data_IF_835052881119
#
_entry.id   IF_835052881119
#
_cell.length_a   1.000
_cell.length_b   1.000
_cell.length_c   1.000
_cell.angle_alpha   90.00
_cell.angle_beta   90.00
_cell.angle_gamma   90.00
#
_symmetry.space_group_name_H-M   'P 1'
#
loop_
_entity.id
_entity.type
_entity.pdbx_description
1 polymer ?
#
# COMPACT_ATOMS: atom_id res chain seq x y z
N UNK A 1 6.47 3.26 9.96
CA UNK A 1 6.87 1.95 9.53
C UNK A 1 7.46 1.94 8.14
N UNK A 2 6.70 2.34 7.13
CA UNK A 2 7.62 2.18 5.60
C UNK A 2 8.32 2.94 5.26
N UNK A 3 9.08 3.90 6.06
CA UNK A 3 10.00 4.19 5.76
C UNK A 3 11.90 2.78 6.65
N UNK A 4 11.09 2.56 7.20
CA UNK A 4 12.55 0.94 7.46
C UNK A 4 12.95 0.55 6.17
N UNK A 5 11.99 0.00 5.14
CA UNK A 5 12.17 -0.39 3.90
C UNK A 5 13.16 0.29 3.55
N UNK A 6 12.69 1.40 3.07
CA UNK A 6 13.52 2.71 2.53
C UNK A 6 14.70 2.75 2.85
N UNK A 7 15.15 2.83 4.56
CA UNK A 7 16.09 3.04 5.07
C UNK A 7 16.98 1.81 4.77
N UNK A 8 16.30 0.41 4.58
CA UNK A 8 17.67 -0.64 4.06
C UNK A 8 18.00 -0.96 2.70
N UNK A 9 17.08 -0.28 2.04
CA UNK A 9 17.30 -0.07 0.77
C UNK A 9 18.58 0.97 0.59
N UNK A 10 18.53 2.17 1.24
CA UNK A 10 19.23 3.03 1.34
C UNK A 10 20.64 2.86 2.29
N UNK A 11 20.83 1.75 3.23
CA UNK A 11 21.98 1.52 3.65
C UNK A 11 22.47 0.73 2.85
N UNK A 12 21.56 -0.44 1.88
CA UNK A 12 22.37 -1.38 1.09
C UNK A 12 23.27 -0.57 -0.39
N UNK A 13 22.26 0.45 -1.08
CA UNK A 13 23.06 0.55 -2.15
C UNK A 13 23.88 2.07 -1.96
N UNK A 14 24.04 2.90 -0.71
CA UNK A 14 24.71 4.32 -0.49
C UNK A 14 25.98 3.82 0.49
N UNK A 15 26.21 2.09 1.17
CA UNK A 15 27.15 1.27 1.89
C UNK A 15 26.87 2.20 3.08
N UNK A 16 25.69 2.01 3.58
CA UNK A 16 25.79 3.47 4.70
C UNK A 16 24.77 1.93 5.76
N UNK A 17 26.29 1.24 6.30
CA UNK A 17 25.26 0.60 7.52
C UNK A 17 24.92 1.40 8.63
N UNK A 18 24.72 2.42 8.70
CA UNK A 18 24.38 3.63 10.19
C UNK A 18 22.56 3.83 9.77
N UNK A 19 22.45 3.55 8.58
CA UNK A 19 20.93 3.55 7.75
C UNK A 19 19.93 2.28 8.67
N UNK A 20 20.68 1.28 8.24
CA UNK A 20 20.51 -0.26 8.68
C UNK A 20 20.00 -0.45 10.23
N UNK A 21 20.98 0.33 11.64
CA UNK A 21 20.84 0.63 12.63
C UNK A 21 19.56 1.25 12.95
N UNK A 22 19.42 2.31 12.36
CA UNK A 22 18.76 3.66 12.24
C UNK A 22 17.13 2.98 12.14
N UNK A 23 16.92 2.02 11.15
CA UNK A 23 15.50 0.98 10.98
C UNK A 23 15.43 0.26 12.12
N UNK A 24 16.44 -0.52 12.66
CA UNK A 24 16.02 -1.79 13.47
C UNK A 24 16.25 -0.36 14.83
N UNK A 25 16.13 0.39 15.33
CA UNK A 25 16.21 1.22 16.20
C UNK A 25 14.34 1.85 16.14
N UNK A 26 14.14 2.18 15.04
CA UNK A 26 12.58 2.31 14.85
C UNK A 26 11.79 1.13 14.73
N UNK A 27 12.00 -0.06 14.01
CA UNK A 27 11.18 -1.08 14.49
C UNK A 27 11.44 -1.50 16.39
N UNK A 28 12.40 -1.21 17.20
CA UNK A 28 12.09 -0.89 18.32
C UNK A 28 11.33 -0.43 19.17
N UNK A 29 11.56 0.89 19.11
CA UNK A 29 10.44 1.91 19.15
C UNK A 29 8.51 1.63 18.46
N UNK A 30 8.68 1.22 17.53
CA UNK A 30 7.27 0.63 17.03
C UNK A 30 6.77 -0.51 17.74
N UNK A 31 7.39 -1.12 17.78
CA UNK A 31 6.96 -2.15 19.25
C UNK A 31 7.00 -2.22 20.95
N UNK A 32 7.32 -0.88 20.82
CA UNK A 32 6.67 -0.24 21.96
C UNK A 32 5.35 0.74 22.07
N UNK A 33 5.30 1.83 20.87
CA UNK A 33 3.93 1.87 20.98
C UNK A 33 3.18 1.50 20.73
N UNK A 34 3.03 -0.45 20.45
CA UNK A 34 1.72 -0.80 20.04
C UNK A 34 0.93 -0.88 20.36
N UNK A 35 -0.42 -0.84 20.32
CA UNK A 35 -1.61 -1.07 21.10
C UNK A 35 -1.90 -2.27 21.69
N UNK A 36 -2.56 -2.81 22.41
CA UNK A 36 -3.05 -4.38 23.41
C UNK A 36 -3.93 -4.82 22.07
N UNK A 37 -4.44 -4.09 21.61
CA UNK A 37 -4.84 -5.07 20.03
C UNK A 37 -4.27 -5.08 19.18
N UNK A 38 -3.05 -4.77 18.96
CA UNK A 38 -2.21 -5.06 18.37
C UNK A 38 -2.41 -4.26 16.88
N UNK A 39 -2.80 -2.89 16.81
CA UNK A 39 -2.98 -2.06 16.00
C UNK A 39 -2.15 -0.54 16.49
N UNK A 40 -1.86 0.23 15.47
CA UNK A 40 -1.09 1.61 15.87
C UNK A 40 -1.77 2.70 15.28
N UNK A 41 -2.02 3.53 16.38
CA UNK A 41 -2.84 5.16 16.69
C UNK A 41 -2.34 6.02 15.45
N UNK A 42 -3.20 6.48 14.57
CA UNK A 42 -3.25 7.46 13.70
C UNK A 42 -2.52 9.04 14.63
N UNK A 43 -1.28 9.56 14.20
CA UNK A 43 -1.08 10.94 14.70
C UNK A 43 -1.73 12.06 14.77
N UNK A 44 -3.07 12.04 14.28
CA UNK A 44 -3.77 13.18 14.06
C UNK A 44 -4.16 13.85 15.72
N UNK A 45 -3.48 15.24 16.11
CA UNK A 45 -3.67 15.55 16.78
C UNK A 45 -4.92 16.31 17.42
N UNK A 46 -5.72 16.68 16.12
CA UNK A 46 -7.34 17.28 16.61
C UNK A 46 -7.95 16.03 16.78
N UNK A 47 -7.95 14.64 16.66
CA UNK A 47 -8.55 14.04 16.85
C UNK A 47 -8.91 12.64 17.66
N UNK A 48 -9.78 11.73 17.99
CA UNK A 48 -10.03 10.48 18.91
C UNK A 48 -8.53 9.90 18.55
N UNK A 49 -7.88 9.44 19.17
CA UNK A 49 -6.61 8.54 18.62
C UNK A 49 -6.94 7.08 18.48
N UNK A 50 -7.55 6.30 17.99
CA UNK A 50 -8.06 5.01 17.92
C UNK A 50 -6.92 3.87 16.24
N UNK A 51 -6.40 2.71 16.95
CA UNK A 51 -5.42 2.48 16.25
C UNK A 51 -6.66 1.86 14.51
N UNK A 52 -5.92 2.34 13.62
CA UNK A 52 -6.21 2.38 12.07
C UNK A 52 -5.68 1.18 11.44
N UNK A 53 -6.56 0.62 9.97
CA UNK A 53 -5.79 -0.50 9.22
C UNK A 53 -4.77 0.22 8.67
N UNK A 54 -4.72 1.71 8.18
CA UNK A 54 -4.10 1.71 7.46
C UNK A 54 -2.36 1.85 8.03
N UNK A 55 -2.49 3.00 8.82
CA UNK A 55 -1.09 2.99 10.04
C UNK A 55 -0.59 1.44 10.21
N UNK A 56 -1.25 0.52 10.84
CA UNK A 56 -1.11 -0.63 11.14
C UNK A 56 -0.41 -1.50 10.01
N UNK A 57 -1.10 -1.23 8.55
CA UNK A 57 -0.34 -2.32 7.55
C UNK A 57 0.53 -1.77 7.33
N UNK A 58 1.46 0.01 7.24
CA UNK A 58 2.57 0.24 6.91
C UNK A 58 3.58 0.11 7.95
N UNK A 59 3.12 0.24 9.48
CA UNK A 59 4.28 -0.41 9.95
C UNK A 59 4.31 -2.19 9.94
N UNK A 60 3.68 -2.52 9.54
CA UNK A 60 3.75 -4.05 9.43
C UNK A 60 4.50 -4.47 8.21
N UNK A 61 4.59 -3.58 6.94
CA UNK A 61 5.45 -3.26 6.01
C UNK A 61 7.27 -2.82 6.99
N UNK A 62 7.61 -2.46 7.85
CA UNK A 62 8.39 -2.44 9.03
C UNK A 62 9.37 -3.33 9.08
N UNK A 63 8.13 -4.01 9.88
CA UNK A 63 8.59 -5.20 10.39
C UNK A 63 8.53 -6.05 9.61
N UNK A 64 7.78 -6.54 8.63
CA UNK A 64 8.40 -7.84 7.70
C UNK A 64 9.61 -7.32 7.35
N UNK A 65 9.84 -6.19 6.90
CA UNK A 65 11.36 -5.57 6.25
C UNK A 65 12.25 -6.54 6.93
N UNK A 66 12.15 -5.62 8.75
CA UNK A 66 13.35 -5.92 9.64
C UNK A 66 13.49 -7.65 9.58
N UNK A 67 12.31 -8.13 9.88
CA UNK A 67 12.01 -9.78 10.06
C UNK A 67 12.97 -10.36 8.92
N UNK A 68 12.38 -10.47 7.46
CA UNK A 68 12.87 -11.08 6.32
C UNK A 68 14.60 -10.76 5.99
N UNK A 69 14.58 -9.66 6.25
CA UNK A 69 16.11 -9.00 5.92
C UNK A 69 17.38 -9.01 6.81
N UNK A 70 16.61 -8.30 8.07
CA UNK A 70 17.78 -8.39 9.49
C UNK A 70 18.02 -9.59 10.09
N UNK A 71 16.71 -10.97 10.01
CA UNK A 71 16.56 -11.69 11.14
C UNK A 71 16.14 -11.06 12.39
N UNK A 72 15.40 -10.10 12.96
CA UNK A 72 14.88 -9.51 13.79
C UNK A 72 13.52 -10.62 14.02
N UNK A 73 13.75 -11.73 14.65
CA UNK A 73 12.94 -12.40 15.21
C UNK A 73 12.04 -12.53 16.31
N UNK A 74 12.03 -11.32 17.32
CA UNK A 74 11.76 -11.10 18.07
C UNK A 74 10.77 -9.54 18.12
N UNK A 75 10.87 -9.66 16.81
CA UNK A 75 9.29 -8.51 16.00
C UNK A 75 8.18 -9.47 15.63
N UNK A 76 8.58 -10.92 15.75
CA UNK A 76 7.33 -11.62 15.08
C UNK A 76 5.99 -11.82 16.12
N UNK A 77 6.22 -12.01 16.91
CA UNK A 77 5.11 -11.75 17.92
C UNK A 77 4.52 -10.30 17.79
N UNK A 78 5.02 -9.14 17.60
CA UNK A 78 4.61 -8.04 17.21
C UNK A 78 3.64 -7.68 15.55
N UNK A 79 3.96 -8.38 14.68
CA UNK A 79 4.17 -8.84 13.18
C UNK A 79 2.58 -9.61 13.40
N UNK A 80 2.49 -10.36 14.24
CA UNK A 80 1.82 -11.41 14.19
C UNK A 80 0.07 -10.63 14.84
N UNK A 81 0.56 -9.97 15.87
CA UNK A 81 -0.61 -8.90 16.25
C UNK A 81 -1.13 -7.72 15.55
N UNK A 82 -0.23 -7.15 14.76
CA UNK A 82 -0.60 -5.91 13.41
C UNK A 82 -1.44 -6.71 12.74
N UNK A 83 -0.97 -8.41 12.32
CA UNK A 83 -2.02 -8.92 11.38
C UNK A 83 -3.25 -9.57 11.88
N UNK A 84 -3.32 -9.76 13.25
CA UNK A 84 -4.47 -10.29 13.94
C UNK A 84 -5.49 -9.16 13.78
N UNK A 85 -5.23 -7.70 13.89
CA UNK A 85 -5.39 -6.50 13.80
C UNK A 85 -6.39 -6.20 12.73
N UNK A 86 -5.66 -6.22 11.55
CA UNK A 86 -6.18 -6.14 10.17
C UNK A 86 -7.18 -7.27 9.55
N UNK A 87 -6.68 -8.70 10.32
CA UNK A 87 -7.85 -9.26 9.51
C UNK A 87 -9.49 -9.24 10.60
N UNK A 88 -9.22 -8.86 11.77
CA UNK A 88 -10.47 -8.73 12.70
C UNK A 88 -11.07 -7.05 12.11
N UNK A 89 -10.37 -6.41 11.23
CA UNK A 89 -10.89 -5.28 10.59
C UNK A 89 -11.53 -5.48 9.38
N UNK A 90 -11.30 -6.72 8.94
CA UNK A 90 -12.16 -7.02 7.69
C UNK A 90 -13.58 -7.15 7.68
N UNK A 91 -14.61 -7.32 6.69
CA UNK A 91 -15.62 -7.82 6.62
C UNK A 91 -16.53 -8.89 6.10
N UNK A 92 -16.88 -9.84 5.64
CA UNK A 92 -17.45 -10.59 4.77
C UNK A 92 -17.21 -10.24 3.62
N UNK A 93 -17.13 -9.78 3.05
CA UNK A 93 -16.05 -9.31 1.43
C UNK A 93 -15.35 -9.20 1.53
N UNK A 94 -14.13 -9.28 2.77
CA UNK A 94 -12.95 -8.76 2.32
C UNK A 94 -12.38 -7.59 2.44
N UNK A 95 -13.27 -6.25 2.31
CA UNK A 95 -13.08 -5.49 3.02
C UNK A 95 -12.38 -4.97 3.94
N UNK A 96 -11.19 -3.90 4.52
CA UNK A 96 -11.51 -3.24 5.81
C UNK A 96 -12.26 -2.39 6.04
N UNK A 97 -12.71 -2.28 6.51
CA UNK A 97 -13.93 -1.46 7.29
C UNK A 97 -14.17 -0.68 8.38
N UNK A 98 -13.99 -2.01 9.30
CA UNK A 98 -13.72 -1.87 10.47
C UNK A 98 -12.38 -1.11 11.22
N UNK A 99 -12.15 -0.04 12.02
CA UNK A 99 -10.85 0.44 12.53
C UNK A 99 -10.37 1.39 11.16
N UNK A 100 -11.15 1.80 10.32
CA UNK A 100 -10.21 2.41 9.16
C UNK A 100 -11.36 4.26 9.89
N UNK A 101 -10.62 4.69 8.93
CA UNK A 101 -10.75 6.36 8.85
C UNK A 101 -12.88 6.38 8.24
N UNK A 102 -13.47 7.41 8.95
CA UNK A 102 -14.79 7.44 8.73
C UNK A 102 -15.68 6.14 8.77
N UNK A 103 -15.45 5.13 8.52
CA UNK A 103 -16.26 4.03 8.80
C UNK A 103 -16.59 3.34 7.38
N UNK A 104 -15.55 3.51 6.73
CA UNK A 104 -15.58 3.52 5.10
C UNK A 104 -14.22 2.52 4.73
N UNK A 105 -14.80 1.76 3.83
CA UNK A 105 -14.01 1.20 3.36
C UNK A 105 -12.85 1.70 1.89
N UNK A 106 -11.47 1.70 1.81
CA UNK A 106 -10.86 2.20 1.27
C UNK A 106 -10.01 1.60 0.10
N UNK A 107 -9.91 1.55 -1.17
CA UNK A 107 -9.22 0.36 -2.14
C UNK A 107 -7.78 0.83 -1.77
N UNK A 108 -7.14 1.78 -1.54
CA UNK A 108 -5.73 2.04 -1.51
C UNK A 108 -5.32 1.23 0.02
N UNK A 109 -6.35 0.18 0.83
CA UNK A 109 -5.72 -0.54 1.78
C UNK A 109 -5.67 -2.28 1.39
N UNK A 110 -5.50 -1.97 0.04
CA UNK A 110 -4.69 -3.32 -1.03
C UNK A 110 -3.28 -3.42 -0.37
N UNK A 111 -2.61 -2.24 0.01
CA UNK A 111 -0.90 -1.99 0.25
C UNK A 111 -1.08 -2.60 1.89
N UNK A 112 -1.88 -2.03 2.65
CA UNK A 112 -2.11 -2.96 4.04
C UNK A 112 -2.43 -4.16 3.94
N UNK A 113 -3.03 -5.01 2.98
CA UNK A 113 -3.34 -6.15 2.48
C UNK A 113 -1.91 -7.06 1.75
N UNK A 114 -1.25 -6.01 0.73
CA UNK A 114 -0.06 -6.25 0.89
C UNK A 114 1.06 -7.09 1.90
N UNK A 115 1.39 -5.98 3.06
CA UNK A 115 1.98 -6.66 3.88
C UNK A 115 1.72 -7.52 4.73
N UNK A 116 0.41 -7.93 4.80
CA UNK A 116 -0.60 -9.39 5.56
C UNK A 116 -0.38 -10.09 4.60
N UNK A 117 -0.30 -10.49 3.51
CA UNK A 117 0.32 -11.25 2.45
C UNK A 117 1.94 -11.55 2.77
N UNK A 118 2.71 -10.60 2.81
CA UNK A 118 3.74 -11.03 3.13
C UNK A 118 4.47 -11.62 4.71
N UNK A 119 3.57 -11.37 5.28
CA UNK A 119 3.38 -12.06 6.67
C UNK A 119 3.05 -13.43 6.41
N UNK A 120 2.07 -13.59 6.09
CA UNK A 120 1.33 -14.71 5.79
C UNK A 120 2.05 -15.89 5.56
N UNK A 121 2.68 -15.30 4.32
CA UNK A 121 3.73 -16.79 3.56
C UNK A 121 4.71 -16.90 4.38
N UNK A 122 5.62 -15.61 4.90
CA UNK A 122 6.89 -15.89 5.98
C UNK A 122 6.37 -17.05 6.81
N UNK A 123 4.83 -17.15 8.00
CA UNK A 123 4.96 -17.37 8.80
C UNK A 123 3.64 -18.92 8.51
N UNK A 124 3.51 -19.06 6.95
CA UNK A 124 2.99 -20.42 6.63
C UNK A 124 1.68 -20.18 7.35
N UNK A 125 1.21 -19.04 7.40
CA UNK A 125 -0.21 -18.23 8.21
C UNK A 125 -1.64 -18.28 6.99
N UNK A 126 -2.49 -18.98 6.25
CA UNK A 126 -3.39 -19.24 6.30
C UNK A 126 -4.19 -18.03 6.18
N UNK A 127 -4.52 -18.21 7.40
CA UNK A 127 -5.68 -17.37 8.04
C UNK A 127 -5.29 -15.59 7.10
N UNK A 128 -3.97 -15.17 7.48
CA UNK A 128 -3.65 -14.00 6.85
C UNK A 128 -3.45 -14.13 5.19
N UNK A 129 -2.78 -14.98 4.54
CA UNK A 129 -3.27 -15.02 3.63
C UNK A 129 -4.29 -14.95 3.02
N UNK A 130 -5.05 -15.72 3.66
CA UNK A 130 -6.90 -15.79 3.01
C UNK A 130 -7.25 -14.37 2.71
N UNK A 131 -7.34 -13.40 4.09
CA UNK A 131 -7.72 -11.98 4.33
C UNK A 131 -6.92 -10.95 3.37
N UNK A 132 -5.61 -11.40 3.40
CA UNK A 132 -4.98 -10.54 2.07
C UNK A 132 -5.56 -10.87 1.39
N UNK A 133 -5.61 -11.67 0.67
CA UNK A 133 -6.47 -12.26 -0.81
C UNK A 133 -7.69 -11.58 -1.06
N UNK A 134 -8.53 -11.89 -0.01
CA UNK A 134 -9.94 -11.90 -0.05
C UNK A 134 -10.04 -9.88 -0.31
N UNK A 135 -9.31 -9.09 0.57
CA UNK A 135 -8.66 -7.92 0.17
C UNK A 135 -8.04 -7.19 -1.06
N UNK A 136 -7.53 -7.72 -1.48
CA UNK A 136 -7.44 -7.31 -2.98
C UNK A 136 -8.54 -7.98 -4.53
N UNK A 137 -9.09 -9.05 -4.04
CA UNK A 137 -10.17 -9.64 -4.81
C UNK A 137 -11.61 -8.79 -4.78
N UNK A 138 -11.30 -7.67 -3.26
CA UNK A 138 -12.83 -6.45 -3.07
C UNK A 138 -12.02 -5.85 -4.10
N UNK A 139 -10.89 -4.93 -3.43
CA UNK A 139 -10.06 -3.91 -4.56
C UNK A 139 -10.32 -4.14 -5.81
N UNK A 140 -10.07 -5.18 -6.31
CA UNK A 140 -9.91 -5.43 -8.18
C UNK A 140 -11.49 -5.32 -8.35
N UNK A 141 -12.60 -5.53 -7.59
CA UNK A 141 -13.95 -5.19 -7.85
C UNK A 141 -14.28 -4.29 -7.93
N UNK A 142 -13.50 -3.16 -7.06
CA UNK A 142 -13.78 -1.57 -7.64
C UNK A 142 -13.28 -1.28 -8.72
N UNK A 143 -12.55 -1.74 -9.40
CA UNK A 143 -12.58 -1.23 -10.56
C UNK A 143 -13.35 -0.89 -11.47
N UNK A 144 -13.61 0.15 -12.22
CA UNK A 144 -14.45 0.68 -13.41
C UNK A 144 -13.79 -0.07 -14.77
N UNK A 145 -14.62 -0.14 -15.56
CA UNK A 145 -14.32 -0.21 -17.15
C UNK A 145 -13.06 0.99 -17.90
N UNK A 146 -12.97 1.77 -17.19
CA UNK A 146 -11.72 2.46 -17.88
C UNK A 146 -10.41 2.65 -16.45
N UNK A 147 -10.49 1.84 -15.77
CA UNK A 147 -9.08 1.56 -15.03
C UNK A 147 -9.35 2.27 -13.72
N UNK A 148 -10.51 3.00 -13.59
CA UNK A 148 -10.55 4.29 -12.41
C UNK A 148 -10.83 3.48 -10.74
N UNK A 149 -10.53 3.15 -9.93
CA UNK A 149 -10.99 2.84 -8.26
C UNK A 149 -11.66 3.44 -8.01
N UNK A 150 -12.88 3.17 -7.83
CA UNK A 150 -13.98 3.24 -6.64
C UNK A 150 -13.55 3.44 -5.01
N UNK A 151 -13.82 4.10 -4.11
CA UNK A 151 -13.64 3.50 -2.78
C UNK A 151 -12.07 3.82 -2.94
N UNK A 152 -11.58 5.02 -3.23
CA UNK A 152 -9.73 5.36 -3.54
C UNK A 152 -10.17 6.99 -3.05
N UNK A 153 -10.86 7.14 -1.72
CA UNK A 153 -10.73 8.88 -1.94
C UNK A 153 -10.48 8.53 0.17
N UNK A 154 -9.71 9.52 0.43
CA UNK A 154 -9.33 9.74 2.21
C UNK A 154 -10.00 9.70 2.95
N UNK A 155 -11.57 10.66 2.24
CA UNK A 155 -12.96 10.89 3.25
C UNK A 155 -13.75 11.41 2.30
N UNK A 156 -15.01 11.42 2.83
CA UNK A 156 -16.16 11.50 2.14
C UNK A 156 -16.53 12.13 1.29
N UNK A 157 -17.31 12.63 -0.23
CA UNK A 157 -17.13 13.69 -0.47
C UNK A 157 -15.50 14.54 -1.27
N UNK A 158 -14.61 13.86 -1.21
CA UNK A 158 -13.29 14.50 -1.51
C UNK A 158 -13.10 13.49 -3.17
N UNK A 159 -12.09 13.74 -4.00
CA UNK A 159 -11.80 13.06 -5.05
C UNK A 159 -10.98 12.45 -5.01
N UNK A 160 -10.36 11.18 -5.69
CA UNK A 160 -9.40 10.86 -5.80
C UNK A 160 -8.50 11.07 -5.84
N UNK A 161 -7.14 11.07 -4.76
CA UNK A 161 -5.82 11.72 -4.89
C UNK A 161 -4.96 11.10 -5.76
N UNK A 162 -4.04 11.30 -7.12
CA UNK A 162 -2.91 10.61 -7.24
C UNK A 162 -2.39 9.91 -6.55
N UNK A 163 -1.75 10.01 -5.52
CA UNK A 163 -1.37 9.43 -3.81
C UNK A 163 -2.17 7.85 -3.67
N UNK A 164 -3.09 8.24 -3.53
CA UNK A 164 -4.15 7.20 -3.58
C UNK A 164 -4.19 6.33 -4.44
N UNK A 165 -4.03 6.57 -5.80
CA UNK A 165 -4.29 5.70 -6.85
C UNK A 165 -2.88 4.80 -6.96
N UNK A 166 -2.13 5.58 -6.43
CA UNK A 166 -0.42 5.07 -6.82
C UNK A 166 -0.17 3.87 -5.76
N UNK A 167 -1.27 4.36 -4.09
CA UNK A 167 -1.29 2.89 -3.87
C UNK A 167 -2.10 1.75 -3.41
N UNK A 168 -3.04 1.74 -4.83
CA UNK A 168 -3.78 0.74 -4.84
C UNK A 168 -3.04 0.10 -6.36
N UNK A 169 -1.97 0.49 -6.86
CA UNK A 169 -1.63 0.08 -7.92
C UNK A 169 -0.74 -0.50 -7.53
N UNK A 170 0.32 -0.47 -6.74
CA UNK A 170 1.41 -0.84 -5.95
C UNK A 170 1.25 -1.77 -4.93
N UNK A 171 0.25 -1.85 -4.82
CA UNK A 171 -0.53 -2.62 -3.58
C UNK A 171 -0.82 -3.96 -4.51
N UNK A 172 -1.97 -3.75 -5.64
CA UNK A 172 -1.85 -4.71 -6.14
C UNK A 172 -0.98 -5.61 -7.05
N UNK A 173 0.08 -4.81 -7.35
CA UNK A 173 1.25 -5.34 -8.26
C UNK A 173 2.22 -5.94 -7.42
N UNK A 174 1.93 -6.00 -6.21
CA UNK A 174 2.59 -6.49 -4.97
C UNK A 174 2.18 -7.97 -5.16
N UNK A 175 0.91 -7.48 -4.59
CA UNK A 175 0.07 -8.92 -4.49
C UNK A 175 0.42 -9.68 -5.72
N UNK A 176 0.02 -9.73 -7.23
CA UNK A 176 0.50 -10.04 -7.94
C UNK A 176 1.94 -10.77 -8.18
N UNK A 177 3.13 -10.23 -7.48
CA UNK A 177 4.13 -10.90 -7.45
C UNK A 177 4.11 -11.93 -6.30
N UNK A 178 3.54 -11.88 -5.74
CA UNK A 178 3.71 -13.04 -4.35
C UNK A 178 2.84 -13.67 -4.66
N UNK A 179 1.60 -13.57 -5.11
CA UNK A 179 0.54 -14.74 -5.32
C UNK A 179 0.52 -15.43 -6.70
N UNK A 180 0.86 -14.31 -7.63
CA UNK A 180 1.14 -15.15 -9.17
C UNK A 180 -0.22 -14.86 -9.60
N UNK A 181 -1.29 -14.20 -8.95
CA UNK A 181 -2.92 -14.61 -9.41
C UNK A 181 -2.47 -13.38 -10.49
N UNK A 182 -2.78 -13.41 -11.91
CA UNK A 182 -2.85 -12.32 -13.26
C UNK A 182 -4.10 -11.23 -13.12
N UNK A 183 -5.44 -11.92 -12.56
CA UNK A 183 -6.22 -10.50 -11.98
C UNK A 183 -5.72 -9.38 -11.23
N UNK A 184 -4.80 -9.37 -10.85
CA UNK A 184 -4.12 -8.00 -10.02
C UNK A 184 -3.36 -7.59 -10.95
N UNK A 185 -2.43 -7.81 -11.91
CA UNK A 185 -1.61 -7.64 -13.16
C UNK A 185 -2.18 -6.86 -14.14
N UNK A 186 -3.35 -7.49 -14.25
CA UNK A 186 -4.39 -7.48 -15.67
C UNK A 186 -5.01 -5.92 -15.08
N UNK A 187 -5.56 -6.03 -13.74
CA UNK A 187 -5.88 -4.35 -12.77
C UNK A 187 -5.19 -3.30 -13.09
N UNK A 188 -3.81 -3.64 -12.69
CA UNK A 188 -3.05 -2.44 -12.75
C UNK A 188 -2.63 -2.05 -14.15
N UNK A 189 -2.39 -2.96 -15.07
CA UNK A 189 -1.99 -2.38 -16.47
C UNK A 189 -3.01 -1.76 -17.02
N UNK A 190 -4.56 -2.08 -16.71
CA UNK A 190 -5.39 -1.30 -16.91
C UNK A 190 -5.23 0.24 -16.43
N UNK A 191 -5.34 0.59 -15.83
CA UNK A 191 -5.14 1.88 -14.56
C UNK A 191 -3.92 2.14 -15.20
N UNK A 192 -2.65 1.74 -15.42
CA UNK A 192 -1.38 2.20 -16.16
C UNK A 192 -1.39 2.86 -17.41
N UNK A 193 -2.54 1.86 -17.88
CA UNK A 193 -2.46 1.99 -19.87
C UNK A 193 -3.32 3.58 -19.80
N UNK A 194 -4.17 3.51 -19.06
CA UNK A 194 -4.91 4.96 -18.49
C UNK A 194 -4.21 6.32 -18.32
N UNK A 195 -3.13 6.02 -17.32
CA UNK A 195 -2.73 6.93 -16.74
C UNK A 195 -0.93 7.50 -17.95
N UNK A 196 -0.77 6.49 -18.56
CA UNK A 196 0.50 6.73 -19.51
C UNK A 196 -0.50 7.53 -20.98
N UNK A 197 -1.77 7.41 -21.31
CA UNK A 197 -2.69 8.13 -22.16
C UNK A 197 -2.90 9.49 -21.47
N UNK A 198 -3.29 9.81 -20.25
CA UNK A 198 -3.55 11.28 -19.77
C UNK A 198 -2.28 11.58 -19.56
N UNK A 199 -1.30 11.06 -19.43
CA UNK A 199 -0.08 11.64 -19.10
C UNK A 199 0.30 12.54 -20.49
N UNK A 200 0.79 11.50 -21.69
CA UNK A 200 1.23 11.61 -23.37
C UNK A 200 -0.14 12.62 -23.77
N UNK A 201 -1.44 13.10 -23.11
CA UNK A 201 -2.09 13.92 -23.93
C UNK A 201 -2.45 15.54 -23.26
N UNK A 202 -1.90 15.56 -21.68
CA UNK A 202 -1.73 16.53 -20.60
C UNK A 202 -0.54 17.06 -20.11
N UNK A 203 0.81 16.06 -20.61
CA UNK A 203 2.23 16.14 -20.01
C UNK A 203 1.83 16.40 -18.46
N UNK A 204 1.33 16.26 -17.82
CA UNK A 204 1.59 16.75 -16.07
C UNK A 204 0.30 15.42 -15.86
N UNK A 205 0.54 14.75 -14.64
CA UNK A 205 -0.66 14.75 -14.19
C UNK A 205 -1.29 15.54 -12.38
N UNK A 206 -2.60 15.66 -12.26
CA UNK A 206 -2.85 16.65 -10.86
C UNK A 206 -3.09 15.60 -10.10
N UNK A 207 -2.71 16.54 -8.57
CA UNK A 207 -3.41 15.82 -7.25
C UNK A 207 -4.82 15.42 -7.79
N UNK A 208 -6.02 15.58 -8.08
CA UNK A 208 -7.15 15.33 -7.73
C UNK A 208 -7.70 14.98 -9.15
N UNK A 209 -7.90 13.70 -9.17
CA UNK A 209 -8.49 13.22 -10.47
C UNK A 209 -9.78 12.57 -10.58
N UNK A 210 -10.63 12.86 -11.39
CA UNK A 210 -12.09 12.01 -10.96
C UNK A 210 -12.26 11.01 -11.65
N UNK A 211 -13.76 9.94 -11.48
CA UNK A 211 -13.91 8.78 -12.18
C UNK A 211 -13.56 8.86 -13.75
N UNK A 212 -13.68 9.69 -14.60
CA UNK A 212 -13.46 9.51 -15.75
C UNK A 212 -12.06 10.24 -16.19
N UNK A 213 -11.32 10.03 -15.14
CA UNK A 213 -9.59 10.83 -15.07
C UNK A 213 -9.46 12.47 -15.84
N UNK A 214 -10.56 12.71 -15.56
CA UNK A 214 -10.66 14.31 -15.22
C UNK A 214 -9.97 15.22 -14.21
N UNK A 215 -9.17 16.27 -15.19
CA UNK A 215 -8.15 16.97 -13.84
C UNK A 215 -9.41 17.51 -13.21
N UNK A 216 -9.51 17.62 -11.48
CA UNK A 216 -10.19 18.11 -10.67
C UNK A 216 -9.37 19.63 -9.93
N UNK A 217 -8.30 19.17 -10.47
CA UNK A 217 -7.12 20.20 -9.13
C UNK A 217 -6.06 20.91 -10.62
N UNK A 218 -5.62 22.18 -9.70
CA UNK A 218 -4.80 22.68 -10.94
C UNK A 218 -3.16 22.18 -10.70
N UNK A 219 -2.70 21.37 -8.83
CA UNK A 219 -1.50 21.70 -8.45
C UNK A 219 -1.27 19.73 -8.53
N UNK A 220 0.07 20.24 -8.51
CA UNK A 220 0.68 18.45 -8.56
C UNK A 220 0.98 17.40 -6.85
N UNK A 221 0.64 16.34 -7.24
CA UNK A 221 1.28 15.49 -6.15
C UNK A 221 2.49 15.25 -6.27
N UNK A 222 3.44 15.70 -6.05
CA UNK A 222 4.90 14.85 -6.16
C UNK A 222 5.09 13.67 -5.64
N UNK A 223 4.32 13.55 -3.76
CA UNK A 223 4.46 11.84 -3.72
C UNK A 223 3.63 11.02 -4.68
N UNK A 224 2.20 11.21 -5.22
CA UNK A 224 1.67 10.40 -5.80
C UNK A 224 2.40 10.04 -7.17
N UNK A 225 2.86 11.20 -8.23
CA UNK A 225 3.85 11.04 -8.93
C UNK A 225 5.11 9.90 -8.69
N UNK A 226 5.73 10.29 -8.05
CA UNK A 226 7.05 9.60 -7.98
C UNK A 226 6.66 8.21 -7.29
N UNK A 227 5.52 7.78 -6.86
CA UNK A 227 4.80 6.44 -6.54
C UNK A 227 4.52 5.72 -8.13
N UNK A 228 3.69 6.48 -8.44
CA UNK A 228 2.98 6.09 -9.98
C UNK A 228 4.51 5.75 -10.70
N UNK A 229 5.87 6.62 -10.68
CA UNK A 229 6.98 6.30 -11.53
C UNK A 229 7.49 5.07 -11.00
N UNK A 230 7.79 4.61 -10.04
CA UNK A 230 7.85 3.53 -9.48
C UNK A 230 7.11 2.59 -9.84
N UNK A 231 5.98 2.52 -10.26
CA UNK A 231 4.77 1.29 -10.50
C UNK A 231 4.73 1.07 -11.51
N UNK A 232 5.15 1.95 -12.46
CA UNK A 232 5.63 2.13 -14.13
C UNK A 232 6.86 1.57 -14.61
N UNK A 233 8.04 2.18 -13.61
CA UNK A 233 9.36 1.64 -13.92
C UNK A 233 8.85 -0.50 -13.72
N UNK A 234 8.06 -0.86 -12.57
CA UNK A 234 8.28 -2.07 -11.97
C UNK A 234 7.32 -2.78 -13.40
N UNK A 235 6.68 -2.40 -13.99
CA UNK A 235 5.87 -3.14 -14.99
C UNK A 235 6.39 -2.86 -16.62
N UNK A 236 7.13 -2.09 -16.91
CA UNK A 236 8.21 -2.14 -17.67
C UNK A 236 9.48 -3.15 -17.23
N UNK A 237 9.94 -3.51 -16.24
CA UNK A 237 10.51 -4.82 -16.09
C UNK A 237 9.84 -5.71 -16.11
N UNK A 238 8.58 -6.29 -15.69
CA UNK A 238 7.95 -7.08 -15.88
C UNK A 238 7.72 -7.26 -17.06
N UNK A 239 7.24 -6.59 -18.28
CA UNK A 239 6.63 -6.94 -19.51
C UNK A 239 7.46 -5.96 -20.90
N UNK A 240 8.26 -5.36 -20.66
CA UNK A 240 10.02 -4.51 -21.20
C UNK A 240 8.86 -3.73 -22.47
N UNK A 241 7.79 -2.95 -21.71
CA UNK A 241 6.96 -2.03 -22.46
C UNK A 241 7.39 -1.04 -22.82
N UNK A 242 7.97 -0.19 -23.05
CA UNK A 242 8.95 1.08 -23.17
C UNK A 242 8.12 2.52 -22.66
N UNK A 243 6.28 2.32 -23.15
CA UNK A 243 5.72 3.31 -22.75
C UNK A 243 5.75 3.64 -21.32
N UNK A 244 5.79 2.53 -20.24
CA UNK A 244 5.94 2.84 -19.28
C UNK A 244 7.15 3.12 -18.78
N UNK A 245 8.86 2.67 -19.29
CA UNK A 245 9.62 3.45 -19.18
C UNK A 245 9.69 5.25 -18.94
N UNK A 246 9.33 5.45 -20.79
CA UNK A 246 9.48 6.86 -21.04
C UNK A 246 8.15 7.95 -20.14
N UNK A 247 7.42 7.31 -19.78
CA UNK A 247 6.62 8.04 -18.75
C UNK A 247 6.89 8.37 -17.83
N UNK A 248 7.25 7.07 -16.83
CA UNK A 248 7.64 6.98 -15.48
C UNK A 248 8.89 7.79 -15.04
#
# INVERSE_FOLDING_TARGET
GYIIPTLLDAAEYLERPDLAVTAERLGEWLAQVQEPDGGFIEHDLRQDTKPVVFNTGQILHGFNALILRRGRQDLVPHARRAGNFLVSSADDTGSFVRNEHYDMAHAYNVRSAWALLTLGRHLGDMKFESAALANADWTVAQQTSNGFFRNNIFQPGWNANTHAIAYVLQGLLEMHCISGRESYLTAVRRSADRIVSVYEEKKRLVSEIGENWEFLSSHLCLTGCAQLAIVLFRLHGLENDKRYLDTG
#
